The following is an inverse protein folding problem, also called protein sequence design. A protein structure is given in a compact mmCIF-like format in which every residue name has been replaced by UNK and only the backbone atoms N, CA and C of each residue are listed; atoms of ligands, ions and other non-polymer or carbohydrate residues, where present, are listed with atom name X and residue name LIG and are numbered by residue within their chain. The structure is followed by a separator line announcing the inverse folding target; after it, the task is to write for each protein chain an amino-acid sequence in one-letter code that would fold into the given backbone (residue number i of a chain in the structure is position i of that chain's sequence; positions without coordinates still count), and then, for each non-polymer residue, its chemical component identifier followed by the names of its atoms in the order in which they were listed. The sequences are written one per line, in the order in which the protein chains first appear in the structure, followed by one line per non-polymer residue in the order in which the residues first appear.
data_IF_609594459054
#
_entry.id   IF_609594459054
#
_cell.length_a   1.000
_cell.length_b   1.000
_cell.length_c   1.000
_cell.angle_alpha   90.00
_cell.angle_beta   90.00
_cell.angle_gamma   90.00
#
_symmetry.space_group_name_H-M   'P 1'
#
loop_
_entity.id
_entity.type
_entity.pdbx_description
1 polymer ?
#
# COMPACT_ATOMS: atom_id res chain seq x y z
N UNK A 1 1.19 -13.14 -4.81
CA UNK A 1 -0.62 -13.31 -3.91
C UNK A 1 -0.11 -14.41 -3.65
N UNK A 2 -1.63 -14.33 -2.49
CA UNK A 2 -1.66 -16.24 -2.03
C UNK A 2 -0.99 -17.04 -1.61
N UNK A 3 0.07 -16.04 -0.79
CA UNK A 3 0.63 -16.38 0.70
C UNK A 3 0.37 -15.77 1.92
N UNK A 4 0.47 -16.81 2.78
CA UNK A 4 0.38 -16.67 3.83
C UNK A 4 1.77 -16.18 4.94
N UNK A 5 1.94 -15.19 5.43
CA UNK A 5 2.71 -15.62 6.56
C UNK A 5 2.55 -14.86 7.86
N UNK A 6 3.31 -15.39 8.64
CA UNK A 6 2.92 -15.21 10.61
C UNK A 6 3.85 -14.70 11.36
N UNK A 7 3.96 -13.85 12.50
CA UNK A 7 5.00 -13.25 13.20
C UNK A 7 4.30 -13.64 14.14
N UNK A 8 5.41 -14.12 15.41
CA UNK A 8 5.24 -14.13 16.44
C UNK A 8 6.12 -13.46 17.48
N UNK A 9 5.39 -12.63 18.32
CA UNK A 9 6.60 -11.72 19.43
C UNK A 9 5.93 -11.52 20.59
N UNK A 10 7.17 -11.84 21.22
CA UNK A 10 7.00 -12.03 23.00
C UNK A 10 7.82 -10.74 23.67
N UNK A 11 6.53 -9.96 24.17
CA UNK A 11 7.36 -8.30 24.64
C UNK A 11 6.96 -9.19 26.49
N UNK A 12 8.91 -9.13 26.83
CA UNK A 12 8.33 -9.03 28.65
C UNK A 12 8.95 -7.64 29.19
N UNK A 13 7.56 -7.71 30.31
CA UNK A 13 8.08 -5.65 30.87
C UNK A 13 8.69 -6.02 32.01
N UNK A 14 9.24 -4.86 32.80
CA UNK A 14 9.55 -4.61 33.94
C UNK A 14 7.92 -4.47 34.92
N UNK A 15 8.17 -5.86 35.91
CA UNK A 15 7.49 -5.71 37.44
C UNK A 15 6.85 -4.32 37.71
N UNK A 16 8.00 -3.10 37.12
CA UNK A 16 7.28 -1.84 37.86
C UNK A 16 6.39 -1.84 36.90
N UNK A 17 5.94 -1.86 35.35
CA UNK A 17 4.18 -1.81 35.12
C UNK A 17 3.54 -2.84 35.20
N UNK A 18 3.80 -3.71 35.96
CA UNK A 18 2.22 -4.53 36.33
C UNK A 18 0.74 -3.60 36.14
N UNK A 19 0.72 -2.41 36.60
CA UNK A 19 -0.75 -1.90 36.64
C UNK A 19 -0.90 -0.98 35.80
N UNK A 20 0.01 -0.96 34.60
CA UNK A 20 0.04 -0.18 33.14
C UNK A 20 -1.09 -0.77 32.48
N UNK A 21 -2.15 -0.09 32.05
CA UNK A 21 -3.40 -0.12 30.91
C UNK A 21 -2.35 -1.20 29.68
N UNK A 22 -2.45 -2.08 29.06
CA UNK A 22 -2.35 -2.12 27.71
C UNK A 22 -2.19 -1.73 26.75
N UNK A 23 -1.90 -0.99 26.52
CA UNK A 23 -2.44 0.08 25.45
C UNK A 23 -1.89 0.36 24.29
N UNK A 24 -1.90 -0.19 23.28
CA UNK A 24 -1.49 -0.53 21.56
C UNK A 24 -1.91 0.24 20.77
N UNK A 25 -1.03 0.77 20.49
CA UNK A 25 -2.02 1.96 18.70
C UNK A 25 -2.12 0.67 17.52
N UNK A 26 -2.98 1.38 16.62
CA UNK A 26 -2.90 0.31 15.31
C UNK A 26 -2.14 0.12 14.74
N UNK A 27 -2.25 -1.13 14.21
CA UNK A 27 -1.02 -1.96 13.55
C UNK A 27 -0.98 -1.38 12.01
N UNK A 28 0.01 -0.38 11.72
CA UNK A 28 0.08 -0.38 10.43
C UNK A 28 0.57 -1.04 9.29
N UNK A 29 -0.31 -1.43 8.36
CA UNK A 29 0.32 -2.06 6.75
C UNK A 29 1.19 -1.49 6.10
N UNK A 30 1.73 -1.69 5.29
CA UNK A 30 2.53 -0.35 4.89
C UNK A 30 3.20 -1.31 3.42
N UNK A 31 2.37 -1.25 2.12
CA UNK A 31 2.44 -2.14 1.15
C UNK A 31 2.68 -1.51 -0.28
N UNK A 32 3.12 -1.82 -1.44
CA UNK A 32 3.34 -1.60 -2.86
C UNK A 32 2.83 -2.96 -3.69
N UNK A 33 1.99 -2.51 -4.54
CA UNK A 33 1.85 -3.68 -5.27
C UNK A 33 1.71 -2.77 -7.04
N UNK A 34 3.18 -3.06 -7.55
CA UNK A 34 3.39 -2.80 -9.13
C UNK A 34 2.51 -3.27 -9.74
N UNK A 35 1.69 -2.38 -10.83
CA UNK A 35 1.36 -2.73 -12.05
C UNK A 35 -0.13 -3.41 -11.75
N UNK A 36 -0.56 -3.50 -10.62
CA UNK A 36 -1.92 -3.62 -10.55
C UNK A 36 -2.83 -2.49 -9.81
N UNK A 37 -4.31 -2.55 -10.14
CA UNK A 37 -5.36 -1.55 -10.17
C UNK A 37 -6.31 -2.66 -9.25
N UNK A 38 -6.78 -1.53 -8.25
CA UNK A 38 -7.43 -2.33 -7.25
C UNK A 38 -9.20 -1.83 -7.17
N UNK A 39 -8.93 -0.24 -7.81
CA UNK A 39 -10.41 0.43 -8.62
C UNK A 39 -10.87 0.07 -9.78
N UNK A 40 -9.74 -1.08 -9.99
CA UNK A 40 -10.24 -1.79 -11.92
C UNK A 40 -10.19 -0.32 -13.13
N UNK A 41 -9.73 0.79 -12.33
CA UNK A 41 -9.64 1.65 -13.46
C UNK A 41 -8.44 1.85 -14.47
N UNK A 42 -9.19 1.59 -16.23
CA UNK A 42 -7.75 1.74 -16.63
C UNK A 42 -7.92 2.55 -18.58
N UNK A 43 -6.75 3.37 -18.54
CA UNK A 43 -6.26 4.17 -19.12
C UNK A 43 -7.22 3.76 -20.49
N UNK A 44 -8.00 3.86 -21.29
CA UNK A 44 -8.31 3.79 -22.30
C UNK A 44 -7.66 4.22 -23.86
N UNK A 45 -7.55 5.40 -23.22
CA UNK A 45 -6.56 5.93 -24.60
C UNK A 45 -5.79 7.24 -24.46
N UNK A 46 -4.30 7.67 -24.90
CA UNK A 46 -3.84 8.96 -24.42
C UNK A 46 -3.56 9.43 -26.22
N UNK A 47 -4.93 10.99 -26.16
CA UNK A 47 -4.44 11.29 -26.79
C UNK A 47 -3.42 12.82 -26.91
N UNK A 48 -2.52 12.32 -28.18
CA UNK A 48 -1.90 14.08 -28.16
C UNK A 48 -2.02 14.34 -29.61
N UNK A 49 -2.00 15.58 -29.37
CA UNK A 49 -2.62 17.16 -30.68
C UNK A 49 -1.45 17.75 -31.02
N UNK A 50 -0.67 17.28 -32.09
CA UNK A 50 0.37 18.29 -31.92
C UNK A 50 0.35 19.09 -33.69
N UNK A 51 0.25 20.84 -33.26
CA UNK A 51 0.21 21.08 -34.67
C UNK A 51 1.45 20.97 -36.02
N UNK A 52 2.24 19.89 -35.46
CA UNK A 52 3.31 19.68 -36.31
C UNK A 52 3.79 18.65 -36.63
N UNK A 53 4.36 18.36 -37.64
CA UNK A 53 5.34 16.46 -38.03
C UNK A 53 6.33 16.53 -36.67
N UNK A 54 5.71 15.79 -35.85
CA UNK A 54 6.49 14.95 -34.48
C UNK A 54 6.26 13.39 -34.77
N UNK A 55 7.98 12.66 -34.67
CA UNK A 55 7.56 11.41 -34.99
C UNK A 55 7.54 11.09 -33.59
N UNK A 56 6.89 9.20 -33.86
CA UNK A 56 6.05 8.58 -32.85
C UNK A 56 6.10 8.83 -31.53
N UNK A 57 6.00 9.50 -30.82
CA UNK A 57 5.84 10.30 -29.38
C UNK A 57 5.55 8.91 -28.42
N UNK A 58 6.42 7.98 -27.56
CA UNK A 58 5.98 7.41 -26.32
C UNK A 58 4.93 7.26 -25.75
N UNK A 59 4.27 6.42 -25.46
CA UNK A 59 3.31 6.94 -24.02
C UNK A 59 3.59 5.60 -22.98
N UNK A 60 3.48 6.10 -22.16
CA UNK A 60 3.81 4.77 -21.13
C UNK A 60 2.95 4.82 -19.94
N UNK A 61 2.57 4.20 -19.04
CA UNK A 61 1.27 4.03 -18.57
C UNK A 61 1.92 2.82 -17.01
N UNK A 62 1.91 3.18 -15.66
CA UNK A 62 2.13 2.70 -14.82
C UNK A 62 1.05 2.68 -13.83
N UNK A 63 0.36 1.30 -13.42
CA UNK A 63 -0.71 1.61 -12.29
C UNK A 63 0.45 0.94 -11.15
N UNK A 64 0.11 1.88 -9.59
CA UNK A 64 0.79 1.29 -8.48
C UNK A 64 -0.85 1.50 -7.43
N UNK A 65 -0.40 0.26 -6.89
CA UNK A 65 -1.27 0.33 -5.57
C UNK A 65 -0.51 0.45 -4.35
N UNK A 66 -0.85 1.65 -2.99
CA UNK A 66 -0.33 1.40 -1.88
C UNK A 66 -1.32 1.79 -0.98
N UNK A 67 -0.40 1.26 0.42
CA UNK A 67 -1.79 1.29 1.48
C UNK A 67 -1.49 2.96 2.15
N UNK A 68 -2.36 3.35 1.75
CA UNK A 68 -2.72 4.31 2.59
C UNK A 68 -2.52 4.46 3.82
N UNK A 69 -4.30 4.36 4.42
CA UNK A 69 -4.44 3.98 5.74
C UNK A 69 -5.15 3.13 6.46
N UNK A 70 -4.09 1.86 5.88
CA UNK A 70 -4.30 0.68 5.91
C UNK A 70 -4.28 0.18 7.46
N UNK A 71 -5.04 0.34 8.70
CA UNK A 71 -4.80 0.02 10.14
C UNK A 71 -5.78 -1.23 10.31
N UNK A 72 -4.80 -1.76 11.33
CA UNK A 72 -5.80 -3.05 12.03
C UNK A 72 -5.72 -2.40 13.43
N UNK A 73 -6.86 -2.19 14.40
CA UNK A 73 -7.03 -1.84 15.67
C UNK A 73 -7.25 -3.40 16.71
N UNK A 74 -6.54 -3.98 17.58
CA UNK A 74 -5.85 -5.06 18.48
C UNK A 74 -7.52 -4.71 19.04
N UNK A 75 -8.57 -5.58 19.57
CA UNK A 75 -9.37 -5.65 20.35
C UNK A 75 -9.10 -6.23 21.84
#
# INVERSE_FOLDING_TARGET
GEHEYSIRSKITLSPHYAFSKRDFGPIYILFEIPMFNLSKLRIKYLRIIENYKTSNTHRWVRYITQSSSYVYRLN
#
